data_IF_659216132785
#
_entry.id   IF_659216132785
#
_cell.length_a   1.000
_cell.length_b   1.000
_cell.length_c   1.000
_cell.angle_alpha   90.00
_cell.angle_beta   90.00
_cell.angle_gamma   90.00
#
_symmetry.space_group_name_H-M   'P 1'
#
loop_
_entity.id
_entity.type
_entity.pdbx_description
1 polymer ?
#
# COMPACT_ATOMS: atom_id res chain seq x y z
N UNK A 1 19.62 0.23 -6.02
CA UNK A 1 18.40 0.15 -6.70
C UNK A 1 17.94 -0.63 -5.43
N UNK A 2 17.30 -0.35 -4.30
CA UNK A 2 16.80 -1.39 -3.27
C UNK A 2 15.12 -0.73 -3.53
N UNK A 3 14.79 -2.53 -3.87
CA UNK A 3 13.26 -2.48 -3.70
C UNK A 3 13.21 -2.32 -2.30
N UNK A 4 12.50 -0.74 -1.76
CA UNK A 4 11.72 -1.40 -0.78
C UNK A 4 10.55 -1.81 -0.73
N UNK A 5 10.82 -3.18 -0.24
CA UNK A 5 9.83 -4.16 -0.21
C UNK A 5 8.66 -3.43 0.39
N UNK A 6 7.43 -3.39 -0.57
CA UNK A 6 5.77 -2.86 -0.45
C UNK A 6 5.96 -3.12 1.61
N UNK A 7 5.99 -4.19 1.64
CA UNK A 7 6.10 -5.18 3.33
C UNK A 7 6.74 -3.90 4.33
N UNK A 8 7.95 -3.65 4.27
CA UNK A 8 8.73 -2.38 5.32
C UNK A 8 7.58 -1.13 5.62
N UNK A 9 7.19 -0.67 3.92
CA UNK A 9 6.74 0.59 4.15
C UNK A 9 4.97 0.46 4.91
N UNK A 10 4.65 -0.90 4.67
CA UNK A 10 3.28 -0.92 5.27
C UNK A 10 3.78 -0.88 7.10
N UNK A 11 4.93 -1.90 7.07
CA UNK A 11 4.98 -2.27 8.75
C UNK A 11 5.36 -0.56 9.33
N UNK A 12 6.05 0.04 8.52
CA UNK A 12 6.31 1.65 8.84
C UNK A 12 4.94 2.30 9.30
N UNK A 13 3.95 2.15 8.50
CA UNK A 13 2.59 2.90 8.40
C UNK A 13 1.88 2.41 9.36
N UNK A 14 1.69 1.08 9.87
CA UNK A 14 1.18 0.64 10.47
C UNK A 14 1.88 1.20 12.17
N UNK A 15 3.39 1.23 12.12
CA UNK A 15 3.73 1.40 13.80
C UNK A 15 3.24 3.22 13.71
N UNK A 16 3.39 4.23 12.47
CA UNK A 16 3.13 5.50 12.88
C UNK A 16 1.83 5.56 13.24
N UNK A 17 0.82 4.49 12.81
CA UNK A 17 -0.65 4.87 13.02
C UNK A 17 -0.88 4.30 14.86
N UNK A 18 -0.30 3.25 14.88
CA UNK A 18 -0.14 2.84 16.96
C UNK A 18 0.19 4.12 17.41
N UNK A 19 1.10 4.88 17.06
CA UNK A 19 1.70 5.83 17.74
C UNK A 19 0.86 7.16 18.10
N UNK A 20 0.25 7.43 16.57
CA UNK A 20 -0.66 8.91 16.44
C UNK A 20 -1.90 8.06 17.12
N UNK A 21 -2.50 7.14 17.38
CA UNK A 21 -3.85 7.38 18.46
C UNK A 21 -3.21 6.81 19.84
N UNK A 22 -2.54 6.57 20.13
CA UNK A 22 -1.57 6.11 21.52
C UNK A 22 -1.41 7.89 21.71
N UNK A 23 -0.54 8.45 20.99
CA UNK A 23 -0.60 9.96 21.28
C UNK A 23 -2.34 10.95 21.46
N UNK A 24 -3.36 10.34 20.70
CA UNK A 24 -4.58 11.15 20.71
C UNK A 24 -4.90 10.66 21.91
N UNK A 25 -5.28 9.68 22.66
CA UNK A 25 -5.38 9.55 23.29
C UNK A 25 -4.99 9.80 24.85
N UNK A 26 -3.18 9.95 24.96
CA UNK A 26 -2.48 10.64 25.64
C UNK A 26 -2.90 12.18 25.66
N UNK A 27 -3.12 13.21 24.87
CA UNK A 27 -3.24 14.18 24.69
C UNK A 27 -5.21 14.45 25.39
N UNK A 28 -5.64 13.43 24.80
CA UNK A 28 -7.58 13.72 25.47
C UNK A 28 -7.29 13.69 27.04
N UNK A 29 -6.66 12.41 27.53
CA UNK A 29 -5.90 12.46 28.74
C UNK A 29 -5.95 13.73 29.39
N UNK A 30 -4.42 13.64 28.88
CA UNK A 30 -3.79 15.35 29.81
C UNK A 30 -4.18 16.39 29.84
N UNK A 31 -5.83 16.63 28.44
CA UNK A 31 -6.55 18.45 28.37
C UNK A 31 -7.44 17.22 29.75
N UNK A 32 -8.35 16.72 29.32
CA UNK A 32 -9.58 16.08 29.87
C UNK A 32 -9.71 15.65 31.79
N UNK A 33 -8.45 14.87 32.15
CA UNK A 33 -8.40 14.58 32.93
C UNK A 33 -8.82 12.80 33.32
N UNK A 34 -9.66 12.72 32.40
CA UNK A 34 -10.81 12.29 32.07
C UNK A 34 -10.39 10.89 31.39
N UNK A 35 -9.92 9.63 31.91
CA UNK A 35 -9.89 7.89 31.55
C UNK A 35 -10.95 7.63 30.69
N UNK A 36 -11.91 7.38 30.89
CA UNK A 36 -13.25 7.26 30.19
C UNK A 36 -13.56 7.86 28.29
N UNK A 37 -13.13 9.28 28.68
CA UNK A 37 -13.46 10.15 27.52
C UNK A 37 -11.72 9.70 26.29
N UNK A 38 -10.70 9.78 26.91
CA UNK A 38 -9.78 9.51 26.52
C UNK A 38 -9.26 7.98 25.96
N UNK A 39 -10.26 7.13 26.36
CA UNK A 39 -10.52 5.39 25.62
C UNK A 39 -11.28 5.89 24.54
N UNK A 40 -12.81 6.35 25.00
CA UNK A 40 -13.81 6.63 23.96
C UNK A 40 -12.99 7.34 22.62
N UNK A 41 -12.35 8.40 22.76
CA UNK A 41 -11.97 9.16 21.25
C UNK A 41 -11.07 8.27 20.80
N UNK A 42 -10.08 7.43 21.79
CA UNK A 42 -8.94 6.92 21.21
C UNK A 42 -9.64 5.38 20.20
N UNK A 43 -10.59 4.32 21.10
CA UNK A 43 -11.23 3.57 20.27
C UNK A 43 -12.00 4.21 19.54
N UNK A 44 -12.68 5.81 19.26
CA UNK A 44 -13.58 5.59 17.89
C UNK A 44 -12.62 6.58 16.92
N UNK A 45 -10.97 6.88 17.33
CA UNK A 45 -10.28 7.41 16.10
C UNK A 45 -10.08 5.95 15.57
N UNK A 46 -9.52 4.69 16.31
CA UNK A 46 -9.25 3.90 15.43
C UNK A 46 -10.92 3.58 14.30
N UNK A 47 -11.31 3.09 14.99
CA UNK A 47 -12.73 2.66 14.43
C UNK A 47 -13.35 3.73 12.70
N UNK A 48 -12.67 4.76 13.03
CA UNK A 48 -13.28 6.20 11.83
C UNK A 48 -12.20 5.85 10.85
N UNK A 49 -10.71 5.08 11.60
CA UNK A 49 -9.11 5.10 10.38
C UNK A 49 -9.79 4.05 10.11
N UNK A 50 -10.40 2.90 10.45
CA UNK A 50 -10.63 1.36 10.12
C UNK A 50 -11.63 1.65 8.63
N UNK A 51 -12.82 2.02 9.24
CA UNK A 51 -14.08 2.57 8.43
C UNK A 51 -13.38 3.18 7.16
N UNK A 52 -12.41 4.40 7.19
CA UNK A 52 -11.94 5.18 6.09
C UNK A 52 -10.98 4.42 5.36
N UNK A 53 -10.26 3.83 5.85
CA UNK A 53 -9.11 3.02 5.06
C UNK A 53 -9.98 1.47 4.26
N UNK A 54 -10.64 1.02 4.73
CA UNK A 54 -11.72 -0.10 4.22
C UNK A 54 -12.71 0.97 2.66
N UNK A 55 -13.30 1.74 3.28
CA UNK A 55 -13.55 2.62 1.87
C UNK A 55 -12.57 3.30 0.72
N UNK A 56 -11.75 3.78 1.32
CA UNK A 56 -10.36 4.27 0.56
C UNK A 56 -9.82 2.91 -0.49
N UNK A 57 -9.56 1.86 0.17
CA UNK A 57 -9.63 0.61 -0.26
C UNK A 57 -9.94 0.03 -1.35
N UNK A 58 -11.56 0.12 -0.98
CA UNK A 58 -12.67 -0.14 -1.77
C UNK A 58 -13.22 1.27 -2.90
N UNK A 59 -12.27 2.26 -2.73
CA UNK A 59 -12.67 3.46 -3.57
C UNK A 59 -11.54 3.28 -4.47
N UNK A 60 -10.41 2.71 -4.36
CA UNK A 60 -9.25 2.93 -5.15
C UNK A 60 -9.26 1.36 -5.98
N UNK A 61 -10.04 0.14 -5.64
CA UNK A 61 -10.10 -0.94 -6.35
C UNK A 61 -11.01 -0.38 -6.76
N UNK A 62 -11.99 0.13 -7.23
CA UNK A 62 -12.95 0.85 -8.45
C UNK A 62 -12.40 2.09 -9.30
N UNK A 63 -11.23 2.69 -8.87
CA UNK A 63 -10.55 3.38 -9.76
C UNK A 63 -8.95 2.20 -10.28
N UNK A 64 -9.64 1.77 -11.85
CA UNK A 64 -8.84 0.70 -12.28
C UNK A 64 -7.37 1.35 -12.85
N UNK A 65 -6.38 2.05 -11.63
CA UNK A 65 -5.53 3.30 -11.84
C UNK A 65 -4.47 2.29 -12.12
N UNK A 66 -3.06 1.78 -13.01
CA UNK A 66 -2.04 1.35 -13.33
C UNK A 66 -2.18 -0.35 -13.46
N UNK A 67 -2.89 -0.94 -14.53
CA UNK A 67 -2.61 -1.97 -14.88
C UNK A 67 -1.90 -1.76 -16.01
N UNK A 68 -0.53 -1.68 -15.95
CA UNK A 68 -0.24 -1.76 -17.85
C UNK A 68 -0.51 -3.11 -17.78
N UNK A 69 -0.82 -3.79 -19.20
CA UNK A 69 -0.63 -5.26 -19.67
C UNK A 69 0.28 -5.26 -19.92
N UNK A 70 0.77 -6.76 -19.54
CA UNK A 70 1.92 -7.38 -19.57
C UNK A 70 1.89 -7.99 -20.73
N UNK A 71 2.27 -6.80 -21.81
CA UNK A 71 2.02 -7.43 -23.23
C UNK A 71 4.03 -7.17 -23.74
N UNK A 72 4.67 -6.71 -23.23
CA UNK A 72 5.93 -6.36 -23.17
C UNK A 72 6.76 -7.81 -23.26
N UNK A 73 6.88 -8.30 -22.19
CA UNK A 73 7.26 -9.70 -22.25
C UNK A 73 7.39 -10.05 -23.30
N UNK A 74 7.93 -9.88 -24.44
CA UNK A 74 8.80 -10.80 -25.76
C UNK A 74 10.19 -11.08 -25.01
N UNK A 75 10.12 -12.11 -25.03
CA UNK A 75 11.39 -12.14 -24.61
C UNK A 75 12.66 -12.40 -26.03
N UNK A 76 12.34 -11.81 -26.83
CA UNK A 76 13.30 -12.05 -27.64
C UNK A 76 14.19 -10.20 -28.27
N UNK A 77 15.65 -10.76 -27.02
CA UNK A 77 16.85 -10.50 -26.90
C UNK A 77 17.35 -11.61 -27.38
N UNK A 78 17.17 -12.59 -28.28
CA UNK A 78 17.88 -13.72 -28.79
C UNK A 78 18.47 -13.55 -30.13
N UNK A 79 19.72 -12.83 -30.46
CA UNK A 79 20.30 -13.42 -31.93
C UNK A 79 20.84 -14.70 -32.05
N UNK A 80 19.65 -15.73 -32.60
CA UNK A 80 20.34 -16.76 -33.01
C UNK A 80 20.07 -17.23 -34.47
N UNK A 81 21.47 -16.78 -35.76
CA UNK A 81 21.78 -17.68 -35.88
C UNK A 81 21.18 -18.52 -36.92
N UNK A 82 21.50 -18.13 -38.24
CA UNK A 82 21.75 -18.96 -39.35
C UNK A 82 20.94 -20.31 -39.40
N UNK A 83 20.26 -20.37 -40.83
CA UNK A 83 20.48 -21.44 -41.37
C UNK A 83 20.20 -21.38 -42.73
N UNK A 84 21.01 -21.70 -43.95
CA UNK A 84 21.57 -21.68 -44.90
C UNK A 84 20.82 -22.93 -46.03
N UNK A 85 20.20 -22.43 -46.92
CA UNK A 85 19.74 -23.44 -48.22
C UNK A 85 19.02 -22.45 -48.82
N UNK A 86 19.15 -21.74 -50.37
CA UNK A 86 19.23 -22.66 -51.08
C UNK A 86 17.40 -22.94 -51.46
N UNK A 87 17.15 -22.39 -52.60
CA UNK A 87 17.26 -22.15 -53.93
C UNK A 87 17.07 -21.51 -55.01
N UNK A 88 16.98 -20.22 -55.95
CA UNK A 88 16.37 -19.58 -56.56
C UNK A 88 15.25 -20.41 -57.54
N UNK A 89 14.41 -19.99 -58.03
CA UNK A 89 13.39 -19.79 -58.92
C UNK A 89 12.59 -18.68 -59.68
#
# INVERSE_FOLDING_TARGET
MFEESAVRSMIKAVSWRVLATLTTTLLVYAFTGRTDIAVTIGLLEATIKMALYYFHERMWNRLNVGRKPIADLHPTGAPALASPSGKPE
#
